data_IF_252791411184
#
_entry.id   IF_252791411184
#
_cell.length_a   1.000
_cell.length_b   1.000
_cell.length_c   1.000
_cell.angle_alpha   90.00
_cell.angle_beta   90.00
_cell.angle_gamma   90.00
#
_symmetry.space_group_name_H-M   'P 1'
#
loop_
_entity.id
_entity.type
_entity.pdbx_description
1 polymer ?
#
# COMPACT_ATOMS: atom_id res chain seq x y z
N UNK A 1 -0.06 6.24 4.15
CA UNK A 1 1.57 7.38 4.31
C UNK A 1 2.92 5.91 3.83
N UNK A 2 3.25 4.55 4.92
CA UNK A 2 4.23 4.29 3.97
C UNK A 2 4.07 3.79 2.75
N UNK A 3 3.41 3.17 2.11
CA UNK A 3 3.43 3.34 0.07
C UNK A 3 3.89 4.05 0.06
N UNK A 4 3.23 5.57 -0.03
CA UNK A 4 3.73 6.71 -0.96
C UNK A 4 5.00 6.60 -0.92
N UNK A 5 5.92 6.33 0.28
CA UNK A 5 7.78 6.26 0.18
C UNK A 5 8.06 5.53 -0.62
N UNK A 6 7.29 4.04 -0.85
CA UNK A 6 7.41 3.14 -2.19
C UNK A 6 7.43 3.54 -3.18
N UNK A 7 6.27 4.29 -3.71
CA UNK A 7 6.21 5.28 -5.18
C UNK A 7 7.17 6.45 -4.83
N UNK A 8 7.76 6.26 -4.12
CA UNK A 8 8.95 7.77 -4.12
C UNK A 8 8.09 9.36 -4.41
N UNK A 9 7.36 9.38 -3.35
CA UNK A 9 5.52 10.37 -3.62
C UNK A 9 5.47 11.03 -2.27
N UNK A 10 5.35 11.86 -1.72
CA UNK A 10 5.04 13.00 -0.44
C UNK A 10 4.29 11.84 0.27
N UNK A 11 4.26 11.79 1.64
CA UNK A 11 3.44 10.87 2.04
C UNK A 11 2.00 11.71 1.94
N UNK A 12 1.73 12.58 1.92
CA UNK A 12 0.24 13.58 1.83
C UNK A 12 -0.37 12.51 0.81
N UNK A 13 0.21 12.67 -0.54
CA UNK A 13 -0.65 11.14 -1.94
C UNK A 13 -1.49 10.43 -0.93
N UNK A 14 -0.35 9.49 -0.11
CA UNK A 14 -1.43 8.48 0.82
C UNK A 14 -2.40 8.80 1.51
N UNK A 15 -2.64 9.98 1.87
CA UNK A 15 -3.78 10.21 2.75
C UNK A 15 -4.66 10.33 1.41
N UNK A 16 -4.44 11.48 0.33
CA UNK A 16 -5.66 11.45 -0.64
C UNK A 16 -6.04 10.16 -1.26
N UNK A 17 -4.90 9.95 -1.82
CA UNK A 17 -5.41 7.75 -2.19
C UNK A 17 -6.22 7.01 -1.56
N UNK A 18 -6.32 7.45 0.39
CA UNK A 18 -7.44 6.53 0.85
C UNK A 18 -8.54 7.43 1.07
N UNK A 19 -8.52 8.33 0.70
CA UNK A 19 -9.81 8.94 1.00
C UNK A 19 -10.83 9.37 -0.10
N UNK A 20 -10.43 10.38 -1.15
CA UNK A 20 -11.21 10.12 -2.54
C UNK A 20 -11.74 9.24 -3.18
N UNK A 21 -10.45 8.32 -3.35
CA UNK A 21 -11.11 6.70 -4.19
C UNK A 21 -12.29 6.02 -3.30
N UNK A 22 -12.24 6.26 -1.89
CA UNK A 22 -12.91 5.53 -1.08
C UNK A 22 -14.20 6.25 -1.37
N UNK A 23 -14.46 7.61 -0.47
CA UNK A 23 -16.04 8.20 -0.36
C UNK A 23 -16.47 7.42 -2.37
N UNK A 24 -16.03 7.65 -3.38
CA UNK A 24 -16.56 7.56 -5.07
C UNK A 24 -16.78 5.88 -4.93
N UNK A 25 -15.71 5.13 -4.12
CA UNK A 25 -16.46 3.95 -4.14
C UNK A 25 -17.70 3.34 -3.02
N UNK A 26 -17.61 4.03 -2.21
CA UNK A 26 -18.78 3.92 -1.61
C UNK A 26 -19.97 3.88 -2.52
N UNK A 27 -20.47 5.19 -3.11
CA UNK A 27 -21.32 5.20 -3.92
C UNK A 27 -21.67 4.47 -5.24
N UNK A 28 -20.61 4.09 -5.49
CA UNK A 28 -20.53 3.29 -6.69
C UNK A 28 -20.23 1.56 -6.94
N UNK A 29 -19.31 1.70 -5.79
CA UNK A 29 -18.83 0.20 -5.60
C UNK A 29 -20.49 -0.74 -4.90
N UNK A 30 -20.33 -2.21 -4.78
CA UNK A 30 -21.32 -2.86 -4.58
C UNK A 30 -20.77 -3.77 -3.39
N UNK A 31 -19.30 -3.78 -3.01
CA UNK A 31 -18.48 -4.75 -1.39
C UNK A 31 -18.86 -3.30 -0.44
N UNK A 32 -19.26 -4.39 0.85
CA UNK A 32 -20.06 -3.53 2.07
C UNK A 32 -18.60 -3.42 3.36
N UNK A 33 -17.27 -4.38 2.46
CA UNK A 33 -16.31 -4.14 3.67
C UNK A 33 -15.06 -3.39 2.86
N UNK A 34 -15.22 -3.90 1.88
CA UNK A 34 -13.77 -2.73 0.96
C UNK A 34 -13.54 -1.59 1.18
N UNK A 35 -12.35 -1.10 1.80
CA UNK A 35 -11.74 0.16 1.67
C UNK A 35 -11.03 0.33 0.91
N UNK A 36 -10.49 1.43 -0.07
CA UNK A 36 -9.19 1.58 -0.80
C UNK A 36 -8.08 2.28 -0.33
N UNK A 37 -7.01 2.37 -0.66
CA UNK A 37 -5.94 3.16 -0.62
C UNK A 37 -4.60 2.65 -1.16
N UNK A 38 -3.50 3.03 -0.91
CA UNK A 38 -2.68 2.51 -1.82
C UNK A 38 -2.08 0.61 -1.65
N UNK A 39 -1.68 0.52 -2.14
CA UNK A 39 -1.47 -1.46 -1.56
C UNK A 39 0.17 -1.42 -2.34
N UNK A 40 1.13 -1.86 -1.87
CA UNK A 40 2.18 -2.29 -1.85
C UNK A 40 2.60 -2.27 -3.58
N UNK A 41 2.17 -3.67 -3.84
CA UNK A 41 2.38 -3.65 -5.56
C UNK A 41 2.22 -2.88 -6.23
N UNK A 42 1.23 -2.31 -6.45
CA UNK A 42 0.63 -1.05 -6.99
C UNK A 42 1.87 0.54 -7.06
N UNK A 43 2.26 0.66 -5.88
CA UNK A 43 2.99 1.44 -5.30
C UNK A 43 4.38 1.28 -6.07
N UNK A 44 4.83 0.16 -6.06
CA UNK A 44 6.34 -0.27 -6.94
C UNK A 44 6.19 -0.54 -8.08
N UNK A 45 5.28 -0.42 -8.76
CA UNK A 45 4.80 -0.45 -10.57
C UNK A 45 4.80 0.60 -10.72
N UNK A 46 3.83 1.66 -9.83
CA UNK A 46 4.03 3.35 -10.32
C UNK A 46 5.26 3.84 -10.08
N UNK A 47 6.53 3.34 -9.08
CA UNK A 47 7.01 3.93 -9.01
C UNK A 47 8.76 3.48 -9.89
N UNK A 48 8.37 2.34 -10.28
CA UNK A 48 9.09 1.62 -11.36
C UNK A 48 8.75 2.58 -12.82
N UNK A 49 7.35 2.54 -13.13
CA UNK A 49 7.12 3.62 -14.44
C UNK A 49 7.78 4.58 -14.29
N UNK A 50 7.67 5.72 -13.05
CA UNK A 50 7.85 7.13 -12.84
C UNK A 50 9.50 7.00 -13.63
N UNK A 51 10.40 5.68 -12.83
CA UNK A 51 11.59 5.77 -12.93
C UNK A 51 12.02 5.27 -14.19
N UNK A 52 11.81 4.99 -14.93
CA UNK A 52 11.83 4.07 -16.20
C UNK A 52 13.13 3.38 -16.53
N UNK A 53 13.70 2.49 -15.29
CA UNK A 53 14.34 1.70 -15.58
C UNK A 53 14.09 0.74 -16.45
N UNK A 54 15.47 0.66 -17.71
CA UNK A 54 15.16 0.29 -18.91
C UNK A 54 14.82 -1.68 -18.50
N UNK A 55 14.90 -1.91 -17.52
CA UNK A 55 15.16 -3.42 -17.32
C UNK A 55 13.62 -3.95 -17.12
N UNK A 56 12.63 -3.04 -17.12
CA UNK A 56 11.48 -3.50 -17.23
C UNK A 56 10.40 -3.29 -18.56
N UNK A 57 10.95 -2.64 -19.29
CA UNK A 57 10.69 -2.57 -20.79
C UNK A 57 10.99 -4.24 -21.51
N UNK A 58 12.14 -5.60 -20.55
CA UNK A 58 12.33 -6.28 -21.35
C UNK A 58 11.50 -7.17 -20.81
N UNK A 59 10.53 -7.44 -19.94
CA UNK A 59 9.80 -8.05 -19.42
C UNK A 59 8.83 -7.65 -20.12
N UNK A 60 7.91 -6.31 -20.79
CA UNK A 60 6.97 -6.18 -21.93
C UNK A 60 7.65 -6.96 -22.82
N UNK A 61 8.58 -6.57 -23.51
CA UNK A 61 8.70 -7.28 -24.71
C UNK A 61 8.76 -8.35 -24.76
N UNK A 62 9.32 -9.02 -23.97
CA UNK A 62 9.21 -10.83 -23.19
C UNK A 62 7.91 -11.64 -23.22
N UNK A 63 6.92 -11.12 -23.39
CA UNK A 63 5.38 -10.98 -22.75
C UNK A 63 5.37 -12.04 -21.55
N UNK A 64 5.98 -12.15 -20.20
CA UNK A 64 5.49 -12.55 -19.58
C UNK A 64 5.30 -12.07 -18.31
N UNK A 65 3.83 -11.35 -19.01
CA UNK A 65 2.90 -10.83 -18.38
C UNK A 65 1.78 -11.99 -17.90
N UNK A 66 1.77 -13.15 -18.48
CA UNK A 66 1.30 -14.77 -17.85
C UNK A 66 1.39 -14.67 -16.67
N UNK A 67 2.60 -14.97 -16.24
CA UNK A 67 3.63 -15.00 -15.09
C UNK A 67 3.19 -14.34 -14.17
N UNK A 68 2.87 -12.97 -14.38
CA UNK A 68 2.45 -12.02 -12.91
C UNK A 68 0.74 -12.15 -12.80
N UNK A 69 0.00 -13.07 -13.75
CA UNK A 69 -1.50 -13.75 -13.42
C UNK A 69 -1.05 -15.04 -12.86
N UNK A 70 -0.16 -15.64 -13.47
CA UNK A 70 -0.08 -17.04 -12.50
C UNK A 70 0.71 -16.91 -11.16
N UNK A 71 1.01 -15.57 -11.06
CA UNK A 71 1.73 -15.43 -9.44
C UNK A 71 0.45 -16.21 -8.60
N UNK A 72 1.07 -17.82 -8.41
CA UNK A 72 0.11 -18.15 -7.01
C UNK A 72 0.31 -17.80 -5.73
N UNK A 73 -0.98 -17.86 -4.91
CA UNK A 73 -0.79 -17.33 -3.96
C UNK A 73 0.06 -17.72 -3.08
N UNK A 74 0.84 -18.67 -3.58
CA UNK A 74 2.38 -18.96 -2.29
C UNK A 74 3.26 -17.76 -2.87
N UNK A 75 3.44 -17.49 -3.94
CA UNK A 75 4.88 -16.76 -4.68
C UNK A 75 3.99 -15.00 -4.30
N UNK A 76 2.73 -14.67 -4.36
CA UNK A 76 2.53 -13.79 -4.06
C UNK A 76 2.62 -13.19 -2.08
N UNK A 77 2.33 -14.57 -1.55
CA UNK A 77 2.43 -14.54 0.29
C UNK A 77 3.95 -14.75 -0.11
N UNK A 78 5.04 -15.52 -0.78
CA UNK A 78 6.60 -15.59 -0.41
C UNK A 78 7.09 -13.84 -0.64
N UNK A 79 6.90 -13.49 -1.38
CA UNK A 79 6.76 -11.99 -2.05
C UNK A 79 6.60 -10.77 -0.93
N UNK A 80 5.65 -10.86 -0.35
CA UNK A 80 5.17 -9.93 0.56
C UNK A 80 5.85 -10.59 1.99
N UNK A 81 5.86 -11.35 2.36
CA UNK A 81 6.85 -11.93 3.81
C UNK A 81 8.51 -11.84 3.64
N UNK A 82 8.79 -12.10 2.02
CA UNK A 82 9.96 -11.64 2.05
C UNK A 82 10.31 -10.19 1.82
N UNK A 83 9.12 -9.49 1.42
CA UNK A 83 9.75 -7.87 1.88
C UNK A 83 9.54 -7.34 2.64
N UNK A 84 8.74 -8.25 3.94
CA UNK A 84 8.18 -7.38 5.24
C UNK A 84 9.71 -8.17 5.97
N UNK A 85 10.01 -9.54 5.46
CA UNK A 85 11.21 -9.53 6.04
C UNK A 85 12.82 -8.37 5.71
N UNK A 86 12.61 -7.98 4.70
CA UNK A 86 13.42 -7.13 4.13
C UNK A 86 13.61 -5.59 4.92
N UNK A 87 12.29 -5.13 4.68
CA UNK A 87 11.72 -3.86 5.41
C UNK A 87 11.96 -4.02 6.97
N UNK A 88 11.45 -4.73 7.18
CA UNK A 88 12.08 -5.03 9.15
C UNK A 88 13.60 -5.69 9.30
N UNK A 89 14.69 -5.52 8.63
CA UNK A 89 15.71 -5.46 8.36
C UNK A 89 16.43 -4.56 8.19
N UNK A 90 15.67 -3.81 7.08
CA UNK A 90 16.27 -2.17 7.01
C UNK A 90 16.20 -1.14 8.25
N UNK A 91 15.03 -1.01 8.87
CA UNK A 91 14.63 -0.31 9.81
C UNK A 91 15.32 -1.20 11.21
N UNK A 92 15.55 -2.38 11.35
CA UNK A 92 15.93 -2.36 12.95
C UNK A 92 17.53 -1.84 12.72
N UNK A 93 18.67 -1.24 12.66
CA UNK A 93 19.75 -0.66 12.68
C UNK A 93 19.40 1.22 13.23
N UNK A 94 18.12 1.26 12.65
CA UNK A 94 17.34 2.99 13.02
C UNK A 94 17.12 2.65 14.70
N UNK A 95 16.33 1.78 14.88
CA UNK A 95 16.07 1.45 16.08
C UNK A 95 17.27 1.53 17.05
N UNK A 96 18.10 0.58 17.24
CA UNK A 96 19.44 0.69 17.86
C UNK A 96 20.24 1.81 17.51
N UNK A 97 20.07 2.68 16.55
CA UNK A 97 20.63 3.82 16.47
C UNK A 97 22.34 3.60 15.96
N UNK A 98 22.50 2.76 14.68
CA UNK A 98 23.89 2.27 14.71
C UNK A 98 23.76 2.47 13.35
N UNK A 99 24.60 3.24 12.33
CA UNK A 99 25.13 3.30 10.83
C UNK A 99 25.89 2.54 10.61
N UNK A 100 25.27 1.82 9.26
CA UNK A 100 25.96 -0.07 8.42
C UNK A 100 26.18 1.21 7.22
N UNK A 101 27.61 1.02 6.96
CA UNK A 101 27.37 1.55 5.19
C UNK A 101 27.06 0.71 4.48
N UNK A 102 27.16 1.29 3.30
CA UNK A 102 25.97 0.12 2.23
C UNK A 102 27.13 -0.27 1.47
N UNK A 103 27.10 -1.76 1.42
CA UNK A 103 27.69 -2.86 0.80
C UNK A 103 27.23 -2.79 -1.08
N UNK A 104 28.38 -2.03 -1.56
CA UNK A 104 27.57 -2.29 -3.62
C UNK A 104 28.71 -3.84 -4.19
N UNK A 105 28.05 -4.95 -4.42
CA UNK A 105 28.12 -5.37 -5.26
C UNK A 105 27.10 -6.26 -6.17
N UNK A 106 27.37 -6.88 -7.69
CA UNK A 106 26.95 -7.44 -8.62
C UNK A 106 25.97 -8.12 -8.43
N UNK A 107 26.24 -9.14 -7.30
CA UNK A 107 24.75 -10.03 -6.92
C UNK A 107 24.18 -9.39 -5.94
N UNK A 108 22.85 -8.53 -6.12
CA UNK A 108 21.76 -8.24 -5.29
C UNK A 108 20.94 -8.81 -4.07
N UNK A 109 20.77 -9.76 -4.44
CA UNK A 109 20.14 -10.96 -3.84
C UNK A 109 20.60 -11.34 -2.50
N UNK A 110 21.82 -11.39 -2.24
CA UNK A 110 22.49 -11.98 -1.22
C UNK A 110 23.07 -10.72 -0.20
N UNK A 111 22.41 -9.49 -0.20
CA UNK A 111 22.89 -8.90 0.91
C UNK A 111 22.25 -9.00 2.27
N UNK A 112 21.31 -9.37 1.75
CA UNK A 112 20.56 -9.64 3.44
C UNK A 112 21.05 -10.37 4.44
N UNK A 113 21.99 -11.74 4.64
CA UNK A 113 22.48 -12.12 5.16
C UNK A 113 23.83 -11.73 5.70
N UNK A 114 24.51 -10.90 4.78
CA UNK A 114 25.73 -10.39 5.01
C UNK A 114 25.26 -8.68 5.79
N UNK A 115 24.28 -8.18 5.86
CA UNK A 115 23.69 -7.16 6.42
C UNK A 115 23.18 -7.64 8.09
N UNK A 116 22.77 -9.02 7.93
CA UNK A 116 22.30 -9.66 8.85
C UNK A 116 23.68 -9.67 9.82
N UNK A 117 24.75 -10.01 9.86
CA UNK A 117 26.26 -10.54 10.01
C UNK A 117 27.04 -8.72 10.37
N UNK A 118 26.80 -7.91 9.71
CA UNK A 118 27.20 -6.44 9.92
C UNK A 118 26.43 -6.15 11.03
N UNK A 119 25.10 -6.04 10.53
CA UNK A 119 24.27 -5.58 12.27
C UNK A 119 24.42 -6.45 13.50
N UNK A 120 24.96 -7.32 13.35
CA UNK A 120 25.20 -8.51 14.83
C UNK A 120 26.48 -8.15 15.34
N UNK A 121 27.56 -7.56 14.34
CA UNK A 121 29.26 -6.99 15.02
C UNK A 121 28.93 -5.58 15.64
N UNK A 122 27.76 -4.73 14.83
CA UNK A 122 27.67 -3.60 15.10
C UNK A 122 26.75 -3.45 16.35
N UNK A 123 26.13 -4.38 16.83
CA UNK A 123 25.59 -4.32 18.57
C UNK A 123 26.27 -3.84 18.90
N UNK A 124 27.25 -3.77 19.57
CA UNK A 124 28.63 -3.66 20.34
C UNK A 124 28.65 -1.93 20.12
N UNK A 125 28.25 -1.44 19.31
CA UNK A 125 28.58 -0.03 19.07
C UNK A 125 26.60 0.77 19.21
N UNK A 126 26.04 0.31 19.93
CA UNK A 126 24.91 0.79 19.94
C UNK A 126 24.68 2.44 20.59
N UNK A 127 23.64 3.35 20.07
CA UNK A 127 23.53 4.21 20.87
C UNK A 127 21.92 4.13 22.01
N UNK A 128 22.74 4.17 23.19
CA UNK A 128 21.55 3.51 24.21
C UNK A 128 20.51 4.72 24.48
N UNK A 129 20.65 6.24 24.42
CA UNK A 129 19.64 7.22 24.31
C UNK A 129 18.87 7.15 22.52
N UNK A 130 18.86 6.28 21.10
CA UNK A 130 17.98 6.04 20.36
C UNK A 130 17.40 4.87 20.84
N UNK A 131 17.85 4.05 21.32
CA UNK A 131 17.20 2.78 21.62
C UNK A 131 16.08 3.30 22.79
N UNK A 132 16.76 3.27 23.62
CA UNK A 132 15.19 4.70 25.03
C UNK A 132 14.35 5.65 23.68
N UNK A 133 14.65 6.03 23.50
CA UNK A 133 13.83 6.92 22.71
C UNK A 133 12.79 6.09 21.84
N UNK A 134 13.29 5.24 21.11
CA UNK A 134 12.80 4.08 20.10
C UNK A 134 11.56 3.25 20.77
N UNK A 135 12.63 2.83 21.69
CA UNK A 135 11.67 2.03 22.92
C UNK A 135 10.29 2.69 23.39
N UNK A 136 10.20 3.82 24.06
CA UNK A 136 9.29 5.04 24.60
C UNK A 136 8.00 5.26 23.09
N UNK A 137 9.00 5.28 21.79
CA UNK A 137 7.91 5.55 21.17
C UNK A 137 7.16 4.63 20.37
N UNK A 138 7.75 2.84 20.88
CA UNK A 138 6.90 2.06 20.68
C UNK A 138 6.26 1.90 21.29
N UNK A 139 6.72 1.97 22.24
CA UNK A 139 5.16 1.91 23.63
C UNK A 139 4.32 2.69 23.58
N UNK A 140 4.82 3.62 23.38
CA UNK A 140 3.53 4.87 22.92
C UNK A 140 2.83 4.88 21.90
N UNK A 141 3.30 4.21 20.08
CA UNK A 141 2.41 3.59 19.58
C UNK A 141 1.77 2.58 19.78
N UNK A 142 2.10 1.73 20.43
CA UNK A 142 1.51 0.11 20.52
C UNK A 142 0.53 0.74 21.50
N UNK A 143 0.57 1.05 22.84
CA UNK A 143 -0.25 2.13 23.65
C UNK A 143 -1.24 2.59 23.21
N UNK A 144 -0.87 3.26 22.13
CA UNK A 144 -2.03 4.63 21.41
C UNK A 144 -2.72 3.41 20.21
N UNK A 145 -2.35 2.30 19.52
CA UNK A 145 -2.92 1.41 19.12
C UNK A 145 -3.94 0.56 19.48
N UNK A 146 -3.54 -0.04 20.69
CA UNK A 146 -3.96 -0.96 21.53
C UNK A 146 -4.83 -0.63 22.63
N UNK A 147 -4.62 0.38 23.28
CA UNK A 147 -5.32 1.07 24.71
C UNK A 147 -6.09 1.88 24.52
N UNK A 148 -5.97 2.98 23.47
CA UNK A 148 -6.35 4.27 23.67
C UNK A 148 -7.06 4.08 21.98
N UNK A 149 -6.41 3.60 20.40
CA UNK A 149 -7.39 3.54 19.34
C UNK A 149 -8.99 2.75 20.25
N UNK A 150 -9.18 1.66 20.43
CA UNK A 150 -10.39 1.11 20.43
C UNK A 150 -11.52 2.14 21.29
N UNK A 151 -11.23 2.57 22.17
CA UNK A 151 -12.08 3.62 23.23
C UNK A 151 -12.13 4.47 22.48
N UNK A 152 -11.00 5.65 21.81
CA UNK A 152 -11.12 6.76 21.08
C UNK A 152 -12.31 6.48 19.97
N UNK A 153 -12.08 5.65 19.27
CA UNK A 153 -12.41 5.35 17.88
C UNK A 153 -13.89 5.47 17.95
N UNK A 154 -14.11 5.38 19.17
CA UNK A 154 -16.43 5.46 19.62
C UNK A 154 -16.30 6.70 20.13
N UNK A 155 -15.47 7.90 20.25
CA UNK A 155 -15.78 9.21 20.37
C UNK A 155 -15.49 10.37 19.61
N UNK A 156 -14.34 9.96 18.71
CA UNK A 156 -13.74 10.59 17.82
C UNK A 156 -13.97 9.92 16.24
N UNK A 157 -15.10 10.58 15.27
CA UNK A 157 -15.30 10.56 14.11
C UNK A 157 -14.42 10.89 13.02
N UNK A 158 -13.40 10.43 12.87
CA UNK A 158 -12.79 11.67 11.70
C UNK A 158 -11.22 12.17 12.08
N UNK A 159 -9.99 11.44 11.48
CA UNK A 159 -9.22 12.62 12.32
C UNK A 159 -9.29 14.07 10.78
N UNK A 160 -9.67 14.92 11.16
CA UNK A 160 -9.55 16.38 10.57
C UNK A 160 -8.25 16.57 9.73
N UNK A 161 -8.28 16.28 8.84
CA UNK A 161 -7.05 17.00 7.89
C UNK A 161 -6.67 18.50 7.48
N UNK A 162 -6.60 19.36 7.54
CA UNK A 162 -6.84 21.11 7.08
C UNK A 162 -5.53 20.72 6.24
N UNK A 163 -5.03 19.77 5.55
CA UNK A 163 -4.09 20.16 4.27
C UNK A 163 -5.52 19.10 3.24
N UNK A 164 -6.47 18.69 3.32
CA UNK A 164 -7.63 17.80 3.14
C UNK A 164 -8.10 18.32 1.30
N UNK A 165 -7.51 19.67 1.14
CA UNK A 165 -8.34 19.93 -0.63
C UNK A 165 -6.63 20.10 -1.35
N UNK A 166 -6.35 18.93 -2.17
CA UNK A 166 -5.83 18.68 -3.02
C UNK A 166 -6.16 19.75 -4.15
N UNK A 167 -4.94 20.52 -4.72
CA UNK A 167 -4.84 21.92 -5.33
C UNK A 167 -5.58 20.59 -6.67
N UNK A 168 -6.39 20.78 -7.32
CA UNK A 168 -6.61 19.92 -8.73
C UNK A 168 -5.66 20.16 -9.97
N UNK A 169 -4.55 19.03 -10.26
CA UNK A 169 -3.35 19.23 -10.97
C UNK A 169 -3.98 18.51 -12.70
N UNK A 170 -4.02 19.51 -13.40
CA UNK A 170 -4.02 18.66 -14.46
C UNK A 170 -2.82 17.62 -14.67
N UNK A 171 -2.97 16.15 -15.20
CA UNK A 171 -2.34 15.26 -15.97
C UNK A 171 -1.65 15.84 -16.63
N UNK A 172 -0.39 15.57 -17.11
CA UNK A 172 0.45 16.04 -18.25
C UNK A 172 0.02 14.99 -19.23
N UNK A 173 -0.80 15.25 -20.03
CA UNK A 173 -0.79 14.05 -21.68
C UNK A 173 0.56 13.44 -22.11
N UNK A 174 1.60 14.72 -22.35
CA UNK A 174 2.71 14.44 -23.09
C UNK A 174 3.04 12.63 -23.17
N UNK A 175 2.96 12.54 -22.02
CA UNK A 175 3.73 11.21 -21.91
C UNK A 175 2.97 10.26 -21.63
N UNK A 176 1.36 10.46 -22.00
CA UNK A 176 0.42 9.34 -21.85
C UNK A 176 0.63 8.14 -22.66
N UNK A 177 1.24 8.42 -23.78
CA UNK A 177 1.56 7.26 -24.89
C UNK A 177 2.32 6.13 -24.15
N UNK A 178 3.28 6.59 -23.40
CA UNK A 178 4.54 5.99 -22.85
C UNK A 178 4.01 5.20 -21.79
N UNK A 179 3.38 5.51 -21.21
CA UNK A 179 2.71 5.44 -19.71
C UNK A 179 1.32 3.81 -20.02
N UNK A 180 0.85 4.17 -21.33
CA UNK A 180 -0.27 3.61 -21.38
C UNK A 180 -0.18 1.74 -21.08
N UNK A 181 0.90 1.31 -21.42
CA UNK A 181 1.00 -0.21 -21.06
C UNK A 181 1.12 -0.28 -19.55
N UNK A 182 1.81 0.24 -18.87
CA UNK A 182 2.17 0.44 -17.44
C UNK A 182 0.56 0.85 -17.11
N UNK A 183 0.08 1.64 -17.04
CA UNK A 183 -1.39 2.43 -16.26
C UNK A 183 -2.33 0.80 -16.72
N UNK A 184 -2.38 0.03 -17.59
CA UNK A 184 -3.26 -1.45 -18.21
C UNK A 184 -2.52 -2.22 -16.95
N UNK A 185 -1.18 -2.00 -16.89
CA UNK A 185 -1.09 -3.77 -15.90
C UNK A 185 -1.30 -3.05 -14.90
N UNK A 186 -1.08 -1.91 -14.34
CA UNK A 186 -1.78 -1.69 -13.12
C UNK A 186 -2.88 -1.24 -12.76
N UNK A 187 -4.18 -1.17 -14.03
CA UNK A 187 -5.41 -1.10 -13.46
C UNK A 187 -5.82 -2.64 -13.09
N UNK A 188 -5.44 -3.97 -13.88
CA UNK A 188 -5.63 -4.72 -14.09
C UNK A 188 -5.15 -5.56 -12.77
N UNK A 189 -4.05 -5.72 -12.24
CA UNK A 189 -3.12 -5.86 -10.91
C UNK A 189 -4.56 -5.19 -9.89
N UNK A 190 -4.61 -4.29 -9.76
CA UNK A 190 -5.92 -3.13 -8.48
C UNK A 190 -7.38 -4.04 -8.61
N UNK A 191 -7.39 -4.39 -9.94
CA UNK A 191 -9.05 -4.94 -9.93
C UNK A 191 -8.64 -5.96 -9.61
N UNK A 192 -7.89 -6.99 -10.18
CA UNK A 192 -7.80 -8.47 -9.72
C UNK A 192 -7.86 -8.70 -7.87
N UNK A 193 -6.75 -7.64 -7.50
CA UNK A 193 -6.71 -7.46 -6.05
C UNK A 193 -8.10 -7.15 -5.19
N UNK A 194 -8.86 -5.86 -5.40
CA UNK A 194 -10.31 -5.15 -4.85
C UNK A 194 -11.35 -6.42 -5.13
N UNK A 195 -11.14 -7.30 -6.29
CA UNK A 195 -12.53 -8.14 -6.18
C UNK A 195 -12.26 -9.28 -5.66
N UNK A 196 -11.06 -9.70 -5.50
CA UNK A 196 -10.55 -11.09 -5.09
C UNK A 196 -10.77 -10.81 -3.34
N UNK A 197 -10.27 -9.57 -2.48
CA UNK A 197 -10.66 -9.38 -1.13
C UNK A 197 -12.08 -8.97 -1.03
N UNK A 198 -12.84 -8.52 -2.01
CA UNK A 198 -14.31 -8.42 -1.69
C UNK A 198 -15.11 -9.42 -1.72
N UNK A 199 -14.58 -10.85 -2.70
CA UNK A 199 -15.37 -11.86 -2.47
C UNK A 199 -15.11 -12.67 -1.65
N UNK A 200 -13.78 -12.27 -0.77
CA UNK A 200 -13.59 -13.10 0.48
C UNK A 200 -14.63 -12.99 1.51
N UNK A 201 -14.80 -11.64 1.70
CA UNK A 201 -16.32 -10.71 2.29
C UNK A 201 -17.57 -11.02 2.43
N UNK A 202 -17.79 -10.74 0.58
CA UNK A 202 -19.48 -11.54 0.28
C UNK A 202 -19.16 -12.74 0.65
N UNK A 203 -18.65 -13.55 0.25
CA UNK A 203 -18.83 -15.40 0.62
C UNK A 203 -19.30 -15.27 1.97
N UNK A 204 -17.90 -14.37 3.44
CA UNK A 204 -18.24 -14.36 5.22
C UNK A 204 -19.46 -14.34 5.28
N UNK A 205 -20.02 -12.81 4.35
CA UNK A 205 -21.45 -11.87 5.05
C UNK A 205 -22.28 -11.96 4.14
N UNK A 206 -22.19 -13.29 3.18
CA UNK A 206 -24.14 -13.94 2.40
C UNK A 206 -24.50 -12.26 1.81
N UNK A 207 -23.56 -11.51 0.95
CA UNK A 207 -24.21 -10.74 0.27
C UNK A 207 -22.95 -11.43 -1.01
N UNK A 208 -23.59 -10.35 -2.70
CA UNK A 208 -23.00 -10.77 -3.58
C UNK A 208 -22.70 -9.52 -4.24
N UNK A 209 -20.94 -9.80 -5.09
CA UNK A 209 -20.20 -8.94 -5.70
C UNK A 209 -20.44 -9.09 -6.91
N UNK A 210 -20.86 -7.75 -7.69
CA UNK A 210 -21.46 -7.54 -9.25
C UNK A 210 -20.16 -7.03 -9.77
N UNK A 211 -19.19 -7.71 -10.80
CA UNK A 211 -18.15 -7.64 -11.39
C UNK A 211 -17.85 -6.71 -12.55
N UNK A 212 -18.93 -6.40 -13.61
CA UNK A 212 -18.81 -5.24 -14.04
C UNK A 212 -19.09 -3.76 -13.28
N UNK A 213 -19.90 -3.86 -11.87
CA UNK A 213 -20.24 -2.63 -11.64
C UNK A 213 -18.61 -2.57 -10.68
N UNK A 214 -18.18 -3.48 -10.21
CA UNK A 214 -17.15 -3.15 -9.39
C UNK A 214 -15.69 -2.73 -10.44
N UNK A 215 -15.96 -2.84 -11.57
CA UNK A 215 -14.64 -2.82 -12.76
C UNK A 215 -15.14 -1.12 -13.12
N UNK A 216 -16.81 -1.03 -13.10
CA UNK A 216 -16.90 0.34 -12.97
C UNK A 216 -16.83 1.69 -12.46
N UNK A 217 -17.39 1.32 -11.07
CA UNK A 217 -16.68 2.00 -10.15
C UNK A 217 -15.28 2.09 -9.69
N UNK A 218 -14.54 1.09 -9.86
CA UNK A 218 -12.76 1.20 -10.04
C UNK A 218 -12.51 2.20 -11.45
N UNK A 219 -12.77 1.99 -12.61
CA UNK A 219 -12.50 3.16 -13.72
C UNK A 219 -12.96 4.34 -13.12
N UNK A 220 -13.81 5.01 -12.61
CA UNK A 220 -13.92 6.03 -11.90
C UNK A 220 -13.10 6.09 -10.89
N UNK A 221 -13.38 5.32 -9.63
CA UNK A 221 -11.91 5.67 -8.99
C UNK A 221 -10.40 6.89 -9.18
N UNK A 222 -10.17 5.54 -10.29
CA UNK A 222 -9.04 6.05 -10.46
C UNK A 222 -9.15 7.32 -11.62
N UNK A 223 -9.91 7.27 -12.41
CA UNK A 223 -9.85 8.88 -13.18
C UNK A 223 -10.26 9.78 -12.68
N UNK A 224 -10.94 10.35 -11.67
CA UNK A 224 -11.35 11.52 -10.75
C UNK A 224 -9.94 11.32 -9.76
N UNK A 225 -9.47 10.01 -9.30
CA UNK A 225 -8.45 10.29 -8.81
C UNK A 225 -7.23 10.67 -8.92
N UNK A 226 -6.73 10.96 -10.10
CA UNK A 226 -5.95 11.64 -10.94
C UNK A 226 -5.81 12.89 -11.43
N UNK A 227 -6.90 13.23 -11.49
CA UNK A 227 -7.48 14.82 -11.30
C UNK A 227 -7.26 15.51 -9.99
N UNK A 228 -7.42 14.29 -8.67
CA UNK A 228 -6.77 14.88 -7.77
C UNK A 228 -5.13 14.48 -6.83
N UNK A 229 -4.99 14.61 -7.82
CA UNK A 229 -3.85 13.99 -7.65
C UNK A 229 -3.29 12.72 -6.40
N UNK A 230 -4.09 11.69 -6.71
CA UNK A 230 -4.28 10.28 -5.83
C UNK A 230 -3.48 9.47 -6.95
N UNK A 231 -2.94 8.83 -6.19
CA UNK A 231 -2.28 7.63 -6.41
C UNK A 231 -3.09 6.53 -6.71
N UNK A 232 -3.32 5.53 -7.69
CA UNK A 232 -3.67 4.29 -8.38
C UNK A 232 -4.06 3.94 -6.45
N UNK A 233 -4.94 3.51 -6.83
CA UNK A 233 -5.71 3.03 -5.11
C UNK A 233 -6.57 1.41 -5.58
N UNK A 234 -6.31 0.95 -4.73
CA UNK A 234 -7.05 -0.16 -4.59
C UNK A 234 -7.27 -1.12 -3.41
N UNK A 235 -8.11 -2.46 -2.92
CA UNK A 235 -8.55 -2.60 -2.03
C UNK A 235 -7.80 -3.26 -0.79
N UNK A 236 -8.40 -2.54 0.14
CA UNK A 236 -6.86 -3.01 1.63
C UNK A 236 -7.52 -3.90 2.20
N UNK A 237 -7.00 -5.41 1.74
CA UNK A 237 -6.98 -6.35 2.67
C UNK A 237 -6.94 -6.17 4.56
N UNK A 238 -6.11 -5.58 5.27
CA UNK A 238 -6.00 -5.42 6.49
C UNK A 238 -7.12 -4.77 6.83
N UNK A 239 -7.31 -3.13 6.41
CA UNK A 239 -8.72 -1.92 6.63
C UNK A 239 -10.31 -2.69 6.43
N UNK A 240 -10.45 -4.22 5.68
CA UNK A 240 -11.53 -4.88 5.28
C UNK A 240 -11.97 -5.74 6.40
N UNK A 241 -10.57 -6.40 6.79
CA UNK A 241 -10.66 -7.56 7.85
C UNK A 241 -10.83 -6.68 9.52
N UNK A 242 -10.19 -5.06 9.23
CA UNK A 242 -10.90 -4.50 10.43
C UNK A 242 -12.31 -4.17 10.55
N UNK A 243 -12.74 -3.51 9.57
CA UNK A 243 -13.81 -3.20 9.04
C UNK A 243 -14.95 -4.28 9.47
N UNK A 244 -14.61 -5.32 8.84
CA UNK A 244 -15.46 -6.93 9.34
C UNK A 244 -15.49 -7.03 10.64
N UNK A 245 -14.36 -6.80 11.38
CA UNK A 245 -14.86 -7.12 12.76
C UNK A 245 -15.39 -6.63 13.48
N UNK A 246 -15.36 -5.15 13.45
CA UNK A 246 -16.22 -4.03 13.75
C UNK A 246 -17.63 -4.01 13.44
N UNK A 247 -18.32 -5.55 12.99
CA UNK A 247 -19.52 -5.37 12.53
C UNK A 247 -20.17 -4.88 11.58
N UNK A 248 -19.24 -4.04 10.78
CA UNK A 248 -19.77 -3.01 9.78
C UNK A 248 -20.80 -4.09 8.95
N UNK A 249 -21.84 -3.27 8.76
CA UNK A 249 -22.96 -3.74 7.38
C UNK A 249 -23.29 -2.94 6.20
N UNK A 250 -22.15 -1.54 6.46
CA UNK A 250 -22.61 -1.24 4.99
C UNK A 250 -21.34 -0.21 4.53
N UNK A 251 -21.20 -0.34 3.27
CA UNK A 251 -20.14 0.31 2.59
C UNK A 251 -19.73 1.40 2.76
N UNK A 252 -20.61 2.62 3.47
CA UNK A 252 -20.25 3.60 4.71
C UNK A 252 -18.95 3.83 5.79
N UNK A 253 -19.16 2.43 6.66
CA UNK A 253 -18.68 2.35 7.24
C UNK A 253 -16.02 2.02 6.58
N UNK A 254 -16.78 1.92 5.38
CA UNK A 254 -15.00 2.40 4.88
C UNK A 254 -14.46 3.54 5.00
N UNK A 255 -15.17 5.04 5.25
CA UNK A 255 -15.15 6.12 4.81
C UNK A 255 -14.25 6.15 6.69
N UNK A 256 -14.77 5.08 7.95
CA UNK A 256 -14.47 5.58 9.48
C UNK A 256 -13.21 4.51 9.55
N UNK A 257 -12.84 3.47 8.79
CA UNK A 257 -11.77 2.34 8.77
C UNK A 257 -10.56 2.77 8.04
#
# INVERSE_FOLDING_TARGET
>A
MAYAALAHLNAVVGLYTSLFPTIIYVIFGTSRHITLGMFAVAALMTGSALERRMEVAAFAILQLHFITVYLADPVVGGFTTGAACHVFASQMPKLIGVRIPPRHGPLGLFKIPYFLFDFALSLKRTNVYVLIMSLISITILMSGKYLINPPVQQRIRVPIPFELLPIPALPDFRHFAAFLLDAFLIAVVIYSVTVSVGKVFAKKHNYQIRPSQELRAMALCQLVGGFLSCHPASGSLSRAVINSQLGATSSVSSLSS
#
